data_IF_292964548464
#
_entry.id   IF_292964548464
#
_cell.length_a   1.000
_cell.length_b   1.000
_cell.length_c   1.000
_cell.angle_alpha   90.00
_cell.angle_beta   90.00
_cell.angle_gamma   90.00
#
_symmetry.space_group_name_H-M   'P 1'
#
loop_
_entity.id
_entity.type
_entity.pdbx_description
1 polymer ?
#
# COMPACT_ATOMS: atom_id res chain seq x y z
N UNK A 1 -9.60 -4.71 11.59
CA UNK A 1 -8.41 -4.69 10.14
C UNK A 1 -9.62 -5.51 9.28
N UNK A 2 -9.74 -5.17 8.08
CA UNK A 2 -10.42 -4.79 7.28
C UNK A 2 -9.71 -5.15 5.46
N UNK A 3 -10.48 -5.56 4.93
CA UNK A 3 -9.21 -5.60 3.48
C UNK A 3 -9.99 -5.17 2.58
N UNK A 4 -8.95 -4.55 1.58
CA UNK A 4 -9.81 -3.60 0.32
C UNK A 4 -9.28 -3.76 -0.97
N UNK A 5 -9.53 -3.57 -1.86
CA UNK A 5 -9.65 -4.08 -3.57
C UNK A 5 -8.94 -2.55 -4.53
N UNK A 6 -7.90 -2.09 -4.57
CA UNK A 6 -7.53 -0.83 -5.18
C UNK A 6 -7.79 -0.79 -6.85
N UNK A 7 -8.56 -0.66 -7.50
CA UNK A 7 -8.38 -0.87 -8.98
C UNK A 7 -7.42 0.40 -9.35
N UNK A 8 -5.86 0.08 -10.23
CA UNK A 8 -4.94 1.05 -10.17
C UNK A 8 -4.78 1.24 -11.67
N UNK A 9 -5.63 1.49 -12.53
CA UNK A 9 -5.48 1.06 -13.86
C UNK A 9 -3.96 2.17 -14.61
N UNK A 10 -4.59 3.76 -13.73
CA UNK A 10 -3.54 4.49 -14.92
C UNK A 10 -2.23 4.78 -13.71
N UNK A 11 -2.06 4.84 -12.84
CA UNK A 11 -1.84 5.45 -11.74
C UNK A 11 -0.70 4.50 -10.66
N UNK A 12 -1.23 3.19 -11.21
CA UNK A 12 -0.06 1.94 -9.97
C UNK A 12 1.36 2.37 -9.83
N UNK A 13 2.10 2.68 -11.05
CA UNK A 13 3.49 3.00 -10.89
C UNK A 13 3.64 4.26 -9.89
N UNK A 14 3.09 5.26 -9.97
CA UNK A 14 3.06 6.50 -9.60
C UNK A 14 2.99 6.33 -7.78
N UNK A 15 1.84 5.69 -7.38
CA UNK A 15 0.86 5.13 -6.08
C UNK A 15 1.97 4.36 -5.25
N UNK A 16 2.24 3.15 -5.91
CA UNK A 16 3.07 2.02 -5.33
C UNK A 16 4.55 3.19 -4.90
N UNK A 17 5.06 3.21 -5.87
CA UNK A 17 6.10 4.13 -5.68
C UNK A 17 6.21 5.31 -4.76
N UNK A 18 4.86 6.04 -5.04
CA UNK A 18 5.08 7.11 -3.64
C UNK A 18 4.29 6.77 -2.41
N UNK A 19 4.07 5.16 -2.01
CA UNK A 19 3.79 5.00 -0.85
C UNK A 19 2.09 5.26 -0.81
N UNK A 20 1.56 5.86 -1.52
CA UNK A 20 0.33 6.41 -1.13
C UNK A 20 -1.20 5.63 -2.48
N UNK A 21 -2.38 5.59 -1.89
CA UNK A 21 -3.55 5.46 -2.76
C UNK A 21 -4.05 6.89 -2.70
N UNK A 22 -4.72 7.29 -3.86
CA UNK A 22 -5.26 8.59 -4.48
C UNK A 22 -6.93 8.48 -4.65
N UNK A 23 -7.49 9.31 -4.63
CA UNK A 23 -8.69 9.74 -5.42
C UNK A 23 -9.48 10.26 -5.65
N UNK A 24 -10.08 11.43 -6.55
CA UNK A 24 -10.57 12.42 -6.67
C UNK A 24 -12.01 12.23 -5.44
N UNK A 25 -12.52 13.48 -4.96
CA UNK A 25 -14.16 13.41 -4.08
C UNK A 25 -15.17 13.50 -5.68
N UNK A 26 -15.11 13.97 -6.41
CA UNK A 26 -16.00 13.48 -7.67
C UNK A 26 -16.00 12.83 -8.82
N UNK A 27 -16.86 12.69 -9.78
CA UNK A 27 -15.91 12.21 -11.18
C UNK A 27 -16.07 13.68 -11.99
N UNK A 28 -15.01 13.52 -13.12
CA UNK A 28 -14.96 14.71 -13.79
C UNK A 28 -16.29 15.11 -14.53
N UNK A 29 -17.42 14.68 -14.19
CA UNK A 29 -19.05 14.90 -14.85
C UNK A 29 -19.17 15.73 -13.37
N UNK A 30 -18.81 15.93 -12.60
CA UNK A 30 -19.41 16.42 -11.31
C UNK A 30 -19.94 15.59 -9.95
N UNK A 31 -20.46 14.20 -10.42
CA UNK A 31 -21.31 13.34 -9.80
C UNK A 31 -20.56 12.97 -8.57
N UNK A 32 -21.13 12.10 -7.44
CA UNK A 32 -21.16 11.71 -6.31
C UNK A 32 -20.42 10.53 -7.12
N UNK A 33 -19.51 9.68 -6.63
CA UNK A 33 -18.58 8.43 -6.77
C UNK A 33 -18.89 7.92 -5.52
N UNK A 34 -19.90 6.90 -4.82
CA UNK A 34 -19.95 5.74 -3.60
C UNK A 34 -18.32 5.19 -3.41
N UNK A 35 -17.85 4.76 -4.66
CA UNK A 35 -16.20 3.88 -4.63
C UNK A 35 -15.45 4.65 -3.95
N UNK A 36 -15.15 6.30 -4.15
CA UNK A 36 -14.30 7.36 -3.88
C UNK A 36 -14.61 7.66 -1.90
N UNK A 37 -15.83 7.85 -1.51
CA UNK A 37 -15.81 8.14 -0.38
C UNK A 37 -15.62 6.80 0.47
N UNK A 38 -15.16 5.33 -0.39
CA UNK A 38 -14.63 4.59 0.48
C UNK A 38 -13.27 4.16 0.96
N UNK A 39 -12.67 5.46 0.58
CA UNK A 39 -11.04 6.04 1.19
C UNK A 39 -11.55 6.10 2.84
N UNK A 40 -12.67 6.62 2.87
CA UNK A 40 -12.72 6.92 4.35
C UNK A 40 -13.17 5.89 5.37
N UNK A 41 -13.42 4.85 4.92
CA UNK A 41 -14.16 3.69 5.75
C UNK A 41 -12.48 3.14 6.08
N UNK A 42 -11.55 3.23 5.23
CA UNK A 42 -10.06 2.75 5.73
C UNK A 42 -9.36 3.03 7.41
N UNK A 43 -8.96 2.34 7.87
CA UNK A 43 -8.14 1.90 9.13
C UNK A 43 -6.92 1.86 8.84
N UNK A 44 -6.03 2.49 9.80
CA UNK A 44 -4.46 2.09 9.97
C UNK A 44 -4.54 0.53 10.28
N UNK A 45 -3.39 -0.04 10.05
CA UNK A 45 -3.41 -1.62 9.59
C UNK A 45 -4.04 -2.34 8.95
N UNK A 46 -5.18 -1.57 8.20
CA UNK A 46 -6.11 -2.51 7.04
C UNK A 46 -5.19 -2.84 5.66
N UNK A 47 -5.40 -3.70 5.22
CA UNK A 47 -4.62 -4.43 4.10
C UNK A 47 -5.23 -3.78 2.66
N UNK A 48 -4.73 -3.87 1.70
CA UNK A 48 -4.83 -3.16 -0.14
C UNK A 48 -4.56 -4.02 -0.66
N UNK A 49 -5.52 -4.86 -1.82
CA UNK A 49 -5.33 -5.33 -2.94
C UNK A 49 -4.95 -4.30 -3.92
N UNK A 50 -3.75 -4.02 -4.69
CA UNK A 50 -3.18 -3.51 -5.79
C UNK A 50 -3.45 -4.08 -6.84
N UNK A 51 -4.73 -3.87 -7.53
CA UNK A 51 -4.42 -4.80 -9.17
C UNK A 51 -4.27 -3.86 -9.89
N UNK A 52 -3.59 -4.04 -10.56
CA UNK A 52 -3.22 -3.77 -12.31
C UNK A 52 -2.94 -4.31 -13.17
N UNK A 53 -3.31 -4.06 -14.75
CA UNK A 53 -3.32 -5.24 -15.60
C UNK A 53 -3.58 -6.31 -15.56
N UNK A 54 -5.04 -6.51 -14.84
CA UNK A 54 -5.42 -8.58 -15.07
C UNK A 54 -4.87 -8.85 -13.57
N UNK A 55 -4.01 -8.40 -13.04
CA UNK A 55 -3.34 -9.07 -12.10
C UNK A 55 -3.76 -8.42 -10.40
N UNK A 56 -3.01 -8.72 -9.17
CA UNK A 56 -2.71 -8.21 -8.11
C UNK A 56 -1.35 -8.33 -8.21
N UNK A 57 -0.62 -7.21 -8.10
CA UNK A 57 0.91 -6.37 -8.58
C UNK A 57 1.50 -6.38 -6.83
N UNK A 58 0.69 -5.48 -6.07
CA UNK A 58 1.25 -4.91 -4.60
C UNK A 58 0.04 -5.73 -3.65
N UNK A 59 0.39 -5.65 -2.40
CA UNK A 59 -0.03 -5.97 -0.83
C UNK A 59 0.40 -4.38 -0.35
N UNK A 60 -0.87 -3.92 0.06
CA UNK A 60 -0.44 -2.68 0.79
C UNK A 60 -0.87 -2.49 2.33
N UNK A 61 -0.29 -2.01 3.09
CA UNK A 61 -0.73 -1.70 4.28
C UNK A 61 -1.40 0.13 4.67
N UNK A 62 -2.30 -0.20 5.36
CA UNK A 62 -2.85 1.20 5.23
C UNK A 62 -1.81 1.80 6.85
N UNK A 63 -1.15 3.21 6.91
CA UNK A 63 -0.28 3.87 7.55
C UNK A 63 -1.07 4.75 8.74
N UNK A 64 -2.23 5.45 8.13
CA UNK A 64 -2.85 6.59 8.64
C UNK A 64 -4.14 6.92 8.10
N UNK A 65 -4.98 7.78 9.15
CA UNK A 65 -5.87 7.71 8.41
C UNK A 65 -6.23 8.79 6.85
N UNK A 66 -7.42 8.52 6.29
CA UNK A 66 -7.46 9.04 5.36
C UNK A 66 -7.41 10.68 5.09
N UNK A 67 -6.41 11.34 4.94
CA UNK A 67 -6.54 12.56 4.37
C UNK A 67 -7.01 13.49 3.33
N UNK A 68 -7.62 14.91 3.69
CA UNK A 68 -7.95 15.51 2.27
C UNK A 68 -6.52 16.07 1.62
N UNK A 69 -5.83 15.85 0.61
CA UNK A 69 -4.78 16.48 -0.04
C UNK A 69 -4.85 16.36 -1.55
N UNK A 70 -4.16 17.46 -2.16
CA UNK A 70 -4.12 17.19 -3.58
C UNK A 70 -3.46 16.08 -4.37
N UNK A 71 -3.87 15.59 -5.48
CA UNK A 71 -3.13 14.56 -5.94
C UNK A 71 -1.62 15.13 -6.26
N UNK A 72 -1.20 13.73 -5.40
CA UNK A 72 0.04 13.95 -6.27
C UNK A 72 0.85 13.68 -6.86
N UNK A 73 1.02 14.43 -7.96
CA UNK A 73 1.11 14.51 -9.06
C UNK A 73 3.00 13.94 -8.86
N UNK A 74 2.82 13.19 -10.59
CA UNK A 74 4.25 12.20 -10.91
C UNK A 74 5.30 13.57 -11.25
N UNK A 75 5.26 14.71 -10.54
CA UNK A 75 6.15 15.63 -11.19
C UNK A 75 5.86 17.03 -10.26
N UNK A 76 6.25 17.94 -10.05
CA UNK A 76 6.79 19.32 -9.54
C UNK A 76 5.48 19.64 -10.54
N UNK A 77 4.18 20.28 -10.09
CA UNK A 77 3.21 20.98 -10.97
C UNK A 77 3.94 22.43 -11.17
N UNK A 78 3.68 22.69 -12.89
CA UNK A 78 4.26 23.69 -13.55
C UNK A 78 3.26 25.03 -12.33
N UNK A 79 4.23 26.59 -12.21
CA UNK A 79 3.50 27.24 -11.05
C UNK A 79 2.36 27.64 -11.73
N UNK A 80 1.81 27.14 -12.38
CA UNK A 80 0.17 27.79 -13.03
C UNK A 80 -0.80 26.96 -12.05
N UNK A 81 -0.72 26.47 -11.07
CA UNK A 81 -2.01 25.14 -11.39
C UNK A 81 -2.17 25.97 -9.61
N UNK A 82 -2.29 27.13 -9.03
CA UNK A 82 -3.05 27.13 -7.69
C UNK A 82 -4.32 26.43 -7.44
N UNK A 83 -5.15 25.90 -8.49
CA UNK A 83 -6.30 24.73 -7.69
C UNK A 83 -6.18 23.60 -8.49
N UNK A 84 -5.26 22.61 -7.20
CA UNK A 84 -5.06 21.38 -7.31
C UNK A 84 -6.06 21.09 -6.97
N UNK A 85 -7.39 20.08 -8.02
CA UNK A 85 -8.31 18.90 -6.82
C UNK A 85 -7.77 18.59 -5.82
N UNK A 86 -8.62 18.78 -4.84
CA UNK A 86 -8.98 18.39 -3.44
C UNK A 86 -8.79 16.73 -3.47
N UNK A 87 -8.79 15.46 -3.35
CA UNK A 87 -8.53 14.43 -3.10
C UNK A 87 -8.64 13.85 -1.75
N UNK A 88 -9.15 12.22 -1.89
CA UNK A 88 -8.80 11.33 -0.56
C UNK A 88 -7.48 10.90 -1.03
N UNK A 89 -6.57 11.33 0.18
CA UNK A 89 -5.06 10.72 -0.17
C UNK A 89 -5.17 9.60 0.96
N UNK A 90 -4.79 8.76 0.80
CA UNK A 90 -4.07 7.60 1.68
C UNK A 90 -2.79 7.19 1.53
N UNK A 91 -2.08 7.06 3.27
CA UNK A 91 -0.81 6.62 2.92
C UNK A 91 -0.81 5.26 3.36
N UNK A 92 -0.15 4.73 2.07
CA UNK A 92 -0.24 3.03 1.82
C UNK A 92 1.39 2.42 1.90
N UNK A 93 1.80 1.87 2.94
CA UNK A 93 3.25 1.03 2.39
C UNK A 93 3.25 -0.25 1.82
N UNK A 94 3.16 0.15 0.17
CA UNK A 94 3.68 -0.73 -0.31
C UNK A 94 4.31 -2.08 -0.88
N UNK A 95 3.85 -3.19 -0.69
CA UNK A 95 5.00 -4.28 -1.12
C UNK A 95 4.29 -5.41 -2.23
N UNK A 96 5.74 -4.97 -3.67
CA UNK A 96 5.33 -5.77 -4.68
C UNK A 96 5.13 -6.78 -4.77
N UNK A 97 4.70 -8.30 -4.97
CA UNK A 97 4.95 -8.82 -5.33
C UNK A 97 5.72 -9.72 -6.51
N UNK A 98 6.69 -10.15 -6.10
CA UNK A 98 7.68 -11.15 -6.95
C UNK A 98 6.82 -11.72 -8.21
N UNK A 99 5.61 -12.18 -8.32
CA UNK A 99 4.99 -13.10 -8.67
C UNK A 99 3.68 -12.77 -9.13
N UNK A 100 3.21 -11.59 -9.70
CA UNK A 100 1.73 -11.14 -9.82
C UNK A 100 0.98 -12.66 -9.67
N UNK A 101 0.02 -12.07 -8.49
CA UNK A 101 -1.20 -12.97 -8.76
C UNK A 101 -2.46 -13.10 -9.72
N UNK A 102 -2.39 -13.70 -10.37
CA UNK A 102 -3.58 -13.77 -11.50
C UNK A 102 -4.73 -14.37 -10.98
N UNK A 103 -6.03 -13.23 -10.36
CA UNK A 103 -6.97 -14.32 -9.79
C UNK A 103 -7.83 -14.87 -10.82
N UNK A 104 -8.21 -14.93 -12.13
CA UNK A 104 -8.59 -15.50 -13.18
C UNK A 104 -7.82 -17.18 -13.04
N UNK A 105 -7.25 -17.35 -12.81
CA UNK A 105 -6.34 -18.73 -12.67
C UNK A 105 -6.52 -19.59 -11.93
N UNK A 106 -7.22 -19.14 -11.06
CA UNK A 106 -7.82 -19.35 -9.22
C UNK A 106 -9.31 -19.68 -9.03
N UNK A 107 -9.90 -19.06 -9.91
CA UNK A 107 -11.48 -18.94 -9.90
C UNK A 107 -11.56 -20.56 -9.09
N UNK A 108 -11.35 -21.56 -9.54
CA UNK A 108 -11.59 -22.60 -8.96
C UNK A 108 -11.87 -22.56 -7.15
N UNK A 109 -10.79 -22.01 -6.60
CA UNK A 109 -10.36 -21.58 -5.04
C UNK A 109 -11.33 -20.18 -4.62
N UNK A 110 -11.67 -19.35 -5.63
CA UNK A 110 -11.88 -18.05 -5.03
C UNK A 110 -13.59 -17.79 -5.67
N UNK A 111 -14.34 -18.52 -6.67
CA UNK A 111 -15.31 -18.17 -6.83
C UNK A 111 -16.20 -19.11 -5.37
N UNK A 112 -16.30 -19.71 -4.93
CA UNK A 112 -17.40 -20.07 -4.17
C UNK A 112 -16.69 -19.35 -2.38
N UNK A 113 -15.83 -18.37 -2.48
CA UNK A 113 -15.75 -17.54 -1.43
C UNK A 113 -16.00 -15.86 -1.50
N UNK A 114 -16.41 -15.60 -3.14
CA UNK A 114 -16.87 -14.40 -3.09
C UNK A 114 -18.01 -14.08 -2.63
N UNK A 115 -18.09 -12.94 -2.51
CA UNK A 115 -19.87 -12.76 -2.01
C UNK A 115 -20.46 -12.75 -3.36
N UNK A 116 -21.83 -12.90 -2.98
CA UNK A 116 -23.02 -12.48 -3.74
C UNK A 116 -22.87 -11.25 -4.86
N UNK A 117 -22.67 -10.28 -3.86
CA UNK A 117 -22.65 -8.98 -3.89
C UNK A 117 -21.71 -8.14 -3.69
N UNK A 118 -20.89 -6.68 -4.33
CA UNK A 118 -20.43 -6.47 -4.11
C UNK A 118 -18.80 -6.89 -4.04
N UNK A 119 -18.68 -8.14 -5.00
CA UNK A 119 -17.76 -8.90 -5.31
C UNK A 119 -16.47 -8.12 -6.04
N UNK A 120 -15.43 -7.86 -6.03
CA UNK A 120 -14.03 -7.26 -6.47
C UNK A 120 -14.01 -7.90 -7.66
N UNK A 121 -13.92 -9.19 -7.79
CA UNK A 121 -13.88 -10.33 -9.14
C UNK A 121 -15.27 -10.40 -9.72
N UNK A 122 -15.49 -10.68 -11.03
CA UNK A 122 -17.00 -11.37 -11.98
C UNK A 122 -16.38 -12.42 -11.74
N UNK A 123 -17.14 -13.23 -12.27
CA UNK A 123 -17.35 -14.84 -11.83
C UNK A 123 -15.81 -15.62 -12.91
N UNK A 124 -15.40 -14.50 -14.50
CA UNK A 124 -14.70 -14.81 -14.91
C UNK A 124 -13.13 -14.26 -14.45
N UNK A 125 -13.12 -14.19 -13.04
CA UNK A 125 -12.18 -13.46 -11.99
C UNK A 125 -11.41 -12.38 -12.98
N UNK A 126 -12.25 -11.64 -13.64
CA UNK A 126 -11.99 -10.16 -13.78
C UNK A 126 -12.23 -9.09 -12.84
N UNK A 127 -11.22 -8.37 -12.11
CA UNK A 127 -11.64 -7.15 -11.51
C UNK A 127 -12.88 -6.35 -11.92
N UNK A 128 -13.84 -6.28 -11.24
CA UNK A 128 -14.91 -5.07 -11.48
C UNK A 128 -14.40 -3.64 -12.26
N UNK A 129 -15.39 -3.18 -13.31
CA UNK A 129 -14.48 -2.01 -13.78
C UNK A 129 -15.86 -0.64 -12.84
N UNK A 130 -14.89 0.55 -12.86
CA UNK A 130 -15.46 1.43 -11.85
C UNK A 130 -15.71 1.47 -10.39
N UNK A 131 -15.71 0.91 -9.81
CA UNK A 131 -14.80 0.76 -8.36
C UNK A 131 -13.27 1.16 -7.96
N UNK A 132 -12.95 2.31 -7.76
CA UNK A 132 -11.59 2.49 -7.19
C UNK A 132 -11.50 2.00 -5.69
N UNK A 133 -11.88 1.59 -4.75
CA UNK A 133 -11.46 0.95 -3.66
C UNK A 133 -12.87 0.30 -3.22
N UNK A 134 -12.68 -1.10 -2.81
CA UNK A 134 -13.79 -1.92 -2.52
C UNK A 134 -13.67 -3.16 -1.20
N UNK A 135 -14.10 -2.77 -0.48
CA UNK A 135 -13.83 -3.89 0.57
C UNK A 135 -14.19 -5.50 0.28
N UNK A 136 -13.21 -6.13 0.60
CA UNK A 136 -13.11 -7.84 -0.11
C UNK A 136 -13.16 -8.02 2.02
N UNK A 137 -14.69 -9.39 1.61
CA UNK A 137 -14.67 -10.14 2.62
C UNK A 137 -13.36 -10.83 3.26
N UNK A 138 -13.37 -11.41 4.71
CA UNK A 138 -12.15 -11.72 5.47
C UNK A 138 -12.04 -13.33 4.73
N UNK A 139 -12.60 -14.33 4.09
CA UNK A 139 -12.46 -15.61 3.48
C UNK A 139 -11.95 -14.83 2.04
N UNK A 140 -12.56 -14.66 1.16
CA UNK A 140 -11.83 -14.55 0.01
C UNK A 140 -10.53 -13.91 0.19
N UNK A 141 -10.27 -12.64 1.25
CA UNK A 141 -8.80 -11.98 1.18
C UNK A 141 -7.71 -12.68 1.98
N UNK A 142 -7.94 -13.17 2.57
CA UNK A 142 -7.23 -14.55 3.08
C UNK A 142 -6.67 -15.53 2.03
N UNK A 143 -7.35 -16.34 1.11
CA UNK A 143 -7.06 -17.34 -0.28
C UNK A 143 -6.61 -16.12 -0.91
N UNK A 144 -6.65 -15.02 -1.32
CA UNK A 144 -5.73 -13.98 -1.94
C UNK A 144 -4.31 -14.02 -1.70
N UNK A 145 -4.73 -13.75 0.19
CA UNK A 145 -2.92 -13.92 0.29
C UNK A 145 -2.02 -15.02 0.33
N UNK A 146 -2.91 -15.99 0.43
CA UNK A 146 -2.31 -17.53 0.70
C UNK A 146 -1.58 -18.17 -0.78
N UNK A 147 -2.30 -17.06 -1.96
CA UNK A 147 -1.91 -17.79 -3.17
C UNK A 147 -1.17 -16.51 -3.87
N UNK A 148 -1.13 -15.53 -3.15
CA UNK A 148 0.10 -14.68 -3.32
C UNK A 148 1.63 -14.83 -2.73
N UNK A 149 1.42 -16.00 -2.23
CA UNK A 149 2.81 -16.57 -1.17
C UNK A 149 2.79 -16.49 0.68
N UNK A 150 1.46 -15.65 1.03
CA UNK A 150 1.41 -15.61 2.25
C UNK A 150 2.05 -16.76 3.19
N UNK A 151 2.04 -17.72 2.95
CA UNK A 151 3.08 -18.53 3.62
C UNK A 151 4.57 -18.86 3.31
N UNK A 152 5.08 -18.35 2.47
CA UNK A 152 6.77 -17.97 2.03
C UNK A 152 6.73 -16.39 2.08
N UNK A 153 7.16 -15.40 2.69
CA UNK A 153 7.24 -13.74 2.66
C UNK A 153 8.53 -13.86 1.86
N UNK A 154 9.00 -14.84 1.19
CA UNK A 154 10.09 -14.33 0.24
C UNK A 154 9.39 -14.30 -1.16
N UNK A 155 8.42 -14.52 -1.08
CA UNK A 155 7.60 -15.00 -2.42
C UNK A 155 7.05 -13.42 -2.68
N UNK A 156 6.77 -12.92 -1.60
CA UNK A 156 5.88 -11.99 -1.75
C UNK A 156 6.95 -10.35 -2.02
N UNK A 157 8.09 -10.87 -1.38
CA UNK A 157 8.65 -9.25 -1.33
C UNK A 157 9.87 -9.27 -2.56
N UNK A 158 9.24 -8.13 -3.58
CA UNK A 158 10.56 -7.42 -4.56
C UNK A 158 11.63 -7.20 -3.92
N UNK A 159 12.78 -7.81 -4.38
CA UNK A 159 14.12 -6.69 -3.60
C UNK A 159 14.71 -5.91 -4.22
N UNK A 160 14.10 -5.29 -5.17
CA UNK A 160 14.27 -3.82 -5.31
C UNK A 160 13.36 -2.99 -4.89
N UNK A 161 13.54 -2.91 -3.25
CA UNK A 161 12.65 -2.01 -1.95
C UNK A 161 14.06 -0.63 -2.39
N UNK A 162 12.85 0.63 -2.85
CA UNK A 162 13.39 1.61 -2.27
C UNK A 162 13.24 2.54 -1.22
N UNK A 163 14.42 2.35 -0.36
CA UNK A 163 14.26 2.80 1.06
C UNK A 163 13.12 3.58 1.11
N UNK A 164 12.78 4.25 0.11
CA UNK A 164 11.75 5.58 0.44
C UNK A 164 10.23 5.10 0.87
N UNK A 165 9.43 3.85 0.62
CA UNK A 165 8.72 2.72 0.95
C UNK A 165 8.34 2.61 2.42
N UNK A 166 9.46 2.38 3.09
CA UNK A 166 9.65 2.49 4.70
C UNK A 166 9.99 3.62 5.30
N UNK A 167 8.75 4.29 5.52
CA UNK A 167 9.42 5.45 6.87
C UNK A 167 9.19 4.49 8.36
N UNK A 168 10.41 3.61 8.04
CA UNK A 168 10.44 3.15 9.69
C UNK A 168 11.83 3.68 10.09
N UNK A 169 11.99 4.74 10.49
CA UNK A 169 13.01 5.21 11.77
C UNK A 169 13.35 4.23 12.48
N UNK A 170 14.28 3.49 12.16
CA UNK A 170 14.49 2.48 12.94
C UNK A 170 15.54 3.14 14.12
N UNK A 171 15.08 3.33 15.42
CA UNK A 171 16.21 4.21 16.13
C UNK A 171 16.78 3.01 16.58
N UNK A 172 18.11 3.56 16.06
CA UNK A 172 19.68 3.12 16.28
C UNK A 172 19.56 2.98 17.66
N UNK A 173 19.68 1.77 18.66
CA UNK A 173 19.95 2.11 20.22
C UNK A 173 20.87 2.74 19.77
N UNK A 174 20.84 3.45 21.39
CA UNK A 174 21.96 5.03 21.67
C UNK A 174 23.17 3.93 21.70
N UNK A 175 24.46 4.21 21.07
CA UNK A 175 25.38 3.63 21.87
C UNK A 175 25.97 3.80 23.43
N UNK A 176 25.81 2.59 23.50
CA UNK A 176 26.16 2.36 24.92
C UNK A 176 27.13 3.59 25.60
N UNK A 177 27.37 3.69 26.37
CA UNK A 177 28.09 5.34 27.00
C UNK A 177 29.53 4.67 26.94
N UNK A 178 30.26 5.56 26.03
CA UNK A 178 31.58 4.99 26.35
C UNK A 178 32.08 4.95 28.30
N UNK A 179 32.37 3.60 28.16
CA UNK A 179 33.32 3.77 29.61
C UNK A 179 34.34 4.96 29.85
N UNK A 180 34.41 5.52 31.48
CA UNK A 180 35.40 6.54 31.34
C UNK A 180 36.73 5.62 31.67
N UNK A 181 37.41 6.16 30.79
CA UNK A 181 38.46 5.70 30.35
C UNK A 181 39.41 6.00 32.25
N UNK A 182 40.23 4.92 31.94
CA UNK A 182 41.13 4.93 33.42
C UNK A 182 42.28 5.94 32.93
N UNK A 183 42.23 6.43 34.05
CA UNK A 183 44.00 7.22 33.97
C UNK A 183 44.63 6.53 33.83
N UNK A 184 45.81 6.84 33.31
CA UNK A 184 47.49 6.38 32.65
C UNK A 184 48.22 6.47 33.84
N UNK A 185 48.96 5.53 34.50
CA UNK A 185 49.78 6.04 35.25
C UNK A 185 50.77 6.65 35.12
N UNK A 186 51.67 8.13 35.72
CA UNK A 186 52.32 8.90 35.70
C UNK A 186 53.82 7.83 35.76
N UNK A 187 55.39 7.90 34.78
CA UNK A 187 56.31 7.38 34.79
C UNK A 187 57.38 7.95 36.65
N UNK A 188 57.22 7.52 37.28
CA UNK A 188 58.28 8.20 37.89
C UNK A 188 59.65 8.66 37.32
N UNK A 189 59.90 10.05 37.84
CA UNK A 189 61.52 10.02 37.76
C UNK A 189 62.27 9.47 38.50
N UNK A 190 62.79 9.02 38.12
CA UNK A 190 64.34 8.30 38.55
C UNK A 190 65.29 8.58 38.05
N UNK A 191 66.58 9.43 38.66
CA UNK A 191 67.95 9.96 38.48
C UNK A 191 68.49 10.66 37.24
#
# INVERSE_FOLDING_TARGET
MRYWWANQMSAYDAEVAGGYLWSRKRRSDGSRNPFYDSLTLTQPGDIIFGYHRTAIRAVGFVLEPVAEAPCPAAGPPPAAEADAELGWLLHVSWLELQRPLVPAEHMEILAPLLPPYNSPLTEKGRGIQGGRLVEVPTRPARALLELAGGRSPAQLLCPSWKAQQMRFTFSEPAPAGSAPALPSPTPDEDS
#
